data_IF_978891969104
#
_entry.id   IF_978891969104
#
_cell.length_a   1.000
_cell.length_b   1.000
_cell.length_c   1.000
_cell.angle_alpha   90.00
_cell.angle_beta   90.00
_cell.angle_gamma   90.00
#
_symmetry.space_group_name_H-M   'P 1'
#
loop_
_entity.id
_entity.type
_entity.pdbx_description
1 polymer ?
#
# COMPACT_ATOMS: atom_id res chain seq x y z
N UNK A 1 12.19 -8.43 18.97
CA UNK A 1 10.36 -7.40 18.87
C UNK A 1 9.98 -6.68 19.08
N UNK A 2 10.19 -5.38 18.19
CA UNK A 2 9.66 -4.75 18.42
C UNK A 2 8.52 -4.30 18.23
N UNK A 3 7.34 -3.93 19.56
CA UNK A 3 6.21 -3.11 19.13
C UNK A 3 5.91 -2.53 18.36
N UNK A 4 5.28 -2.90 17.19
CA UNK A 4 4.73 -1.77 17.07
C UNK A 4 4.25 0.29 17.82
N UNK A 5 4.83 0.87 17.84
CA UNK A 5 4.49 2.38 18.28
C UNK A 5 3.38 2.33 17.99
N UNK A 6 2.65 2.45 18.86
CA UNK A 6 0.81 3.56 18.58
C UNK A 6 1.55 4.59 17.74
N UNK A 7 0.15 4.68 17.28
CA UNK A 7 0.12 6.29 16.02
C UNK A 7 0.45 7.32 16.86
N UNK A 8 1.00 8.26 16.20
CA UNK A 8 1.20 10.05 17.16
C UNK A 8 -0.23 10.10 16.65
N UNK A 9 -1.25 9.80 15.81
CA UNK A 9 -2.04 10.61 15.71
C UNK A 9 -3.50 9.30 15.72
N UNK A 10 -4.45 9.65 16.60
CA UNK A 10 -5.39 8.93 16.17
C UNK A 10 -6.43 8.57 14.71
N UNK A 11 -6.59 9.51 14.39
CA UNK A 11 -6.90 9.62 12.97
C UNK A 11 -6.39 9.81 12.48
N UNK A 12 -6.42 10.65 10.52
CA UNK A 12 -6.04 11.35 9.62
C UNK A 12 -6.75 12.66 9.88
N UNK A 13 -7.96 13.34 10.53
CA UNK A 13 -8.31 14.29 10.75
C UNK A 13 -7.52 15.06 11.88
N UNK A 14 -6.85 14.35 12.80
CA UNK A 14 -5.88 14.76 13.79
C UNK A 14 -4.36 14.61 13.23
N UNK A 15 -4.25 13.80 12.36
CA UNK A 15 -3.21 14.67 11.88
C UNK A 15 -3.11 15.80 10.60
N UNK A 16 -4.23 16.03 9.88
CA UNK A 16 -4.38 17.04 9.20
C UNK A 16 -4.28 18.05 9.79
N UNK A 17 -5.01 18.40 10.86
CA UNK A 17 -4.89 19.58 12.24
C UNK A 17 -3.73 19.53 12.68
N UNK A 18 -2.50 18.79 12.50
CA UNK A 18 -1.18 18.84 13.44
C UNK A 18 -0.45 19.49 12.72
N UNK A 19 -0.69 18.62 11.26
CA UNK A 19 0.51 18.39 9.98
C UNK A 19 0.22 19.33 8.78
N UNK A 20 0.87 20.06 7.99
CA UNK A 20 0.60 21.15 7.15
C UNK A 20 0.93 19.81 5.49
N UNK A 21 -0.38 19.71 4.84
CA UNK A 21 -0.44 19.57 3.45
C UNK A 21 0.39 20.53 2.94
N UNK A 22 0.80 19.74 1.65
CA UNK A 22 1.92 20.15 0.84
C UNK A 22 3.32 20.55 1.35
N UNK A 23 3.67 20.24 2.95
CA UNK A 23 4.75 20.42 3.93
C UNK A 23 5.55 19.26 4.41
N UNK A 24 4.48 18.51 5.04
CA UNK A 24 4.64 17.38 5.67
C UNK A 24 3.94 15.79 5.18
N UNK A 25 3.14 16.64 4.69
CA UNK A 25 2.89 14.98 4.01
C UNK A 25 1.94 15.84 2.60
N UNK A 26 1.31 14.91 1.29
CA UNK A 26 0.51 15.33 0.53
C UNK A 26 -0.46 14.17 -0.14
N UNK A 27 -1.36 14.51 -0.59
CA UNK A 27 -2.29 13.16 -0.91
C UNK A 27 -2.61 13.72 -2.34
N UNK A 28 -2.32 12.23 -3.17
CA UNK A 28 -2.25 11.65 -4.80
C UNK A 28 -3.52 11.17 -4.90
N UNK A 29 -4.42 11.72 -5.32
CA UNK A 29 -5.62 10.95 -6.05
C UNK A 29 -5.82 11.42 -7.49
N UNK A 30 -6.27 9.72 -8.11
CA UNK A 30 -6.50 9.98 -9.42
C UNK A 30 -7.47 8.68 -9.68
N UNK A 31 -8.53 9.54 -10.34
CA UNK A 31 -10.18 8.55 -10.67
C UNK A 31 -9.58 7.99 -12.12
N UNK A 32 -10.03 6.62 -12.52
CA UNK A 32 -9.70 5.97 -13.43
C UNK A 32 -11.73 5.84 -13.62
N UNK A 33 -11.97 5.67 -14.61
CA UNK A 33 -13.95 4.73 -15.19
C UNK A 33 -13.12 3.02 -15.00
N UNK A 34 -12.52 2.53 -14.05
CA UNK A 34 -12.73 1.20 -13.21
C UNK A 34 -13.30 0.85 -12.62
N UNK A 35 -13.02 -0.34 -12.26
CA UNK A 35 -14.22 -1.09 -10.36
C UNK A 35 -12.76 -1.36 -9.45
N UNK A 36 -11.41 -0.80 -9.75
CA UNK A 36 -10.66 -1.15 -8.74
C UNK A 36 -9.83 -0.07 -8.53
N UNK A 37 -9.65 0.41 -6.91
CA UNK A 37 -8.73 1.34 -6.03
C UNK A 37 -7.67 0.79 -6.18
N UNK A 38 -6.40 1.49 -6.41
CA UNK A 38 -5.39 1.12 -5.64
C UNK A 38 -4.69 1.89 -5.13
N UNK A 39 -4.61 1.77 -3.64
CA UNK A 39 -4.16 2.77 -2.83
C UNK A 39 -3.15 2.10 -1.54
N UNK A 40 -2.85 2.83 -0.98
CA UNK A 40 -1.97 3.73 0.39
C UNK A 40 -1.79 4.58 0.86
N UNK A 41 -2.28 4.69 2.57
CA UNK A 41 -2.20 5.48 3.14
C UNK A 41 -1.00 5.78 3.59
N UNK A 42 0.02 5.22 3.00
CA UNK A 42 1.58 5.12 3.72
C UNK A 42 3.07 5.07 2.96
N UNK A 43 2.53 6.50 1.92
CA UNK A 43 3.76 6.38 1.17
C UNK A 43 4.52 7.12 1.29
N UNK A 44 5.35 7.66 0.45
CA UNK A 44 6.36 8.43 0.33
C UNK A 44 7.68 8.10 1.38
N UNK A 45 7.27 8.87 2.63
CA UNK A 45 8.67 8.56 3.94
C UNK A 45 7.91 7.94 4.90
N UNK A 46 6.67 7.80 4.94
CA UNK A 46 5.65 6.49 5.61
C UNK A 46 6.76 5.07 5.49
N UNK A 47 6.23 4.34 4.51
CA UNK A 47 6.41 3.42 4.00
C UNK A 47 7.68 3.32 2.49
N UNK A 48 8.71 3.89 2.69
CA UNK A 48 9.46 4.11 1.90
C UNK A 48 9.14 3.34 0.33
N UNK A 49 9.17 3.42 -0.50
CA UNK A 49 8.91 2.70 -1.66
C UNK A 49 7.77 2.12 -2.36
N UNK A 50 6.45 2.58 -1.20
CA UNK A 50 5.04 2.08 -1.06
C UNK A 50 4.59 3.03 -2.73
N UNK A 51 5.11 4.08 -2.65
CA UNK A 51 4.37 5.47 -3.44
C UNK A 51 4.91 5.26 -5.00
N UNK A 52 5.87 5.08 -5.03
CA UNK A 52 6.78 4.25 -6.38
C UNK A 52 5.90 3.27 -6.85
N UNK A 53 5.36 2.39 -6.20
CA UNK A 53 4.42 1.10 -6.54
C UNK A 53 3.08 1.63 -6.75
N UNK A 54 2.45 2.36 -6.00
CA UNK A 54 1.13 3.16 -6.55
C UNK A 54 1.03 3.43 -7.25
N UNK A 55 2.17 4.70 -8.04
CA UNK A 55 1.88 5.70 -8.68
C UNK A 55 2.28 4.33 -10.12
N UNK A 56 2.96 3.39 -10.35
CA UNK A 56 3.23 2.80 -11.32
C UNK A 56 1.65 2.17 -11.99
N UNK A 57 0.44 2.19 -11.36
CA UNK A 57 -0.96 2.02 -11.79
C UNK A 57 -1.75 2.97 -12.17
N UNK A 58 -1.26 4.45 -12.02
CA UNK A 58 -1.75 5.40 -12.54
C UNK A 58 -1.92 5.93 -13.59
N UNK A 59 -1.74 5.29 -14.65
CA UNK A 59 -1.72 4.96 -15.83
C UNK A 59 -3.07 4.08 -16.42
N UNK A 60 -3.63 3.37 -15.83
CA UNK A 60 -4.80 2.79 -15.65
C UNK A 60 -6.10 2.41 -15.10
N UNK A 61 -5.37 2.85 -13.53
CA UNK A 61 -6.14 2.30 -12.44
C UNK A 61 -6.40 3.84 -11.73
N UNK A 62 -7.83 3.74 -11.02
CA UNK A 62 -7.86 4.75 -10.22
C UNK A 62 -6.76 4.32 -8.73
N UNK A 63 -6.81 5.50 -8.17
CA UNK A 63 -5.15 5.91 -7.45
C UNK A 63 -5.56 6.52 -6.11
N UNK A 64 -5.25 6.13 -5.16
CA UNK A 64 -5.18 6.90 -4.21
C UNK A 64 -3.75 6.57 -3.24
N UNK A 65 -3.36 7.91 -2.94
CA UNK A 65 -1.91 8.02 -1.74
C UNK A 65 -1.42 9.25 -1.15
N UNK A 66 -1.52 8.69 0.28
CA UNK A 66 -0.95 9.30 1.37
C UNK A 66 0.68 9.95 1.04
N UNK A 67 1.10 10.33 1.11
CA UNK A 67 2.69 10.66 1.38
C UNK A 67 3.05 11.51 1.90
N UNK A 68 3.81 10.96 3.12
CA UNK A 68 4.73 11.80 4.29
C UNK A 68 6.34 12.19 3.65
N UNK A 69 6.24 13.78 3.00
CA UNK A 69 7.31 14.17 2.66
C UNK A 69 8.24 15.26 3.42
N UNK A 70 8.05 14.87 4.77
CA UNK A 70 9.13 15.58 5.74
C UNK A 70 10.66 15.05 5.40
N UNK A 71 11.57 15.81 5.60
CA UNK A 71 12.55 15.43 5.67
C UNK A 71 13.18 13.98 6.51
N UNK A 72 12.59 14.30 7.59
CA UNK A 72 12.91 12.56 8.74
C UNK A 72 11.72 12.89 9.63
N UNK A 73 11.93 11.86 10.41
CA UNK A 73 10.48 11.69 11.09
C UNK A 73 9.14 11.07 10.27
N UNK A 74 8.97 11.22 9.04
CA UNK A 74 7.41 10.62 8.53
C UNK A 74 6.75 9.37 9.39
N UNK A 75 7.51 8.79 10.01
CA UNK A 75 7.00 7.32 10.83
C UNK A 75 5.84 8.24 11.98
N UNK A 76 5.70 9.15 12.05
CA UNK A 76 4.87 10.41 13.30
C UNK A 76 3.24 10.33 11.76
N UNK A 77 3.20 10.26 10.72
CA UNK A 77 2.21 10.42 10.05
C UNK A 77 1.48 9.20 9.17
N UNK A 78 2.45 8.07 10.03
CA UNK A 78 1.19 6.36 10.35
C UNK A 78 0.13 7.13 10.90
N UNK A 79 -0.80 6.76 10.18
CA UNK A 79 -2.64 6.53 10.70
C UNK A 79 -2.73 4.61 10.52
N UNK A 80 -2.94 4.26 11.41
CA UNK A 80 -3.23 2.84 10.54
C UNK A 80 -4.38 2.73 9.80
N UNK A 81 -4.52 1.80 8.95
CA UNK A 81 -5.58 1.60 7.98
C UNK A 81 -6.91 1.38 8.82
N UNK A 82 -6.90 0.90 10.12
CA UNK A 82 -8.45 0.76 10.83
C UNK A 82 -8.88 2.48 11.42
N UNK A 83 -7.81 3.26 11.41
CA UNK A 83 -8.28 4.81 12.28
C UNK A 83 -7.95 5.45 10.54
N UNK A 84 -8.31 5.09 9.20
CA UNK A 84 -7.50 6.11 8.31
C UNK A 84 -8.81 6.74 7.54
N UNK A 85 -8.74 7.89 7.85
CA UNK A 85 -10.04 8.46 7.45
C UNK A 85 -10.31 9.71 6.41
N UNK A 86 -9.31 9.80 5.89
CA UNK A 86 -9.32 11.43 5.41
C UNK A 86 -10.89 11.25 4.05
N UNK A 87 -11.33 12.11 4.38
CA UNK A 87 -12.38 11.67 3.31
C UNK A 87 -12.14 11.57 1.97
N UNK A 88 -11.23 12.39 1.30
CA UNK A 88 -10.67 11.28 -0.72
C UNK A 88 -10.99 9.84 -0.04
N UNK A 89 -9.75 9.49 0.67
CA UNK A 89 -9.43 8.07 0.65
C UNK A 89 -10.94 7.64 0.96
N UNK A 90 -11.89 7.59 1.84
CA UNK A 90 -13.48 7.20 2.30
C UNK A 90 -14.53 7.37 0.79
N UNK A 91 -14.11 8.97 0.12
CA UNK A 91 -15.04 8.90 -1.13
C UNK A 91 -14.72 8.01 -1.73
N UNK A 92 -13.46 7.83 -2.64
CA UNK A 92 -12.39 6.84 -3.54
C UNK A 92 -13.03 5.66 -2.87
N UNK A 93 -12.96 4.78 -1.78
CA UNK A 93 -13.36 3.21 -1.58
C UNK A 93 -14.58 3.26 -1.74
N UNK A 94 -15.53 3.96 -1.11
CA UNK A 94 -16.53 4.16 -1.68
C UNK A 94 -17.51 4.28 -2.56
N UNK A 95 -17.02 4.44 -4.23
CA UNK A 95 -16.76 5.00 -5.35
C UNK A 95 -16.94 3.55 -6.11
N UNK A 96 -15.45 2.68 -5.54
CA UNK A 96 -15.05 1.19 -6.15
C UNK A 96 -15.50 0.26 -5.98
N UNK A 97 -15.31 -1.03 -6.64
CA UNK A 97 -15.88 -2.34 -6.05
C UNK A 97 -14.80 -2.67 -5.26
N UNK A 98 -13.75 -2.70 -5.67
CA UNK A 98 -12.67 -3.70 -5.23
C UNK A 98 -11.45 -2.56 -4.77
N UNK A 99 -10.46 -2.64 -3.59
CA UNK A 99 -9.53 -1.98 -3.04
C UNK A 99 -7.88 -3.39 -2.80
N UNK A 100 -6.95 -2.59 -4.07
CA UNK A 100 -5.97 -3.35 -3.99
C UNK A 100 -5.18 -2.40 -3.13
N UNK A 101 -4.42 -2.98 -1.77
CA UNK A 101 -3.96 -2.01 -0.49
C UNK A 101 -2.16 -2.08 -0.49
N UNK A 102 -1.37 -1.36 -0.82
CA UNK A 102 -0.01 -1.24 -0.60
C UNK A 102 0.50 -1.18 0.60
N UNK A 103 0.89 -2.19 1.37
CA UNK A 103 1.48 -1.54 2.89
C UNK A 103 2.92 -1.63 2.69
N UNK A 104 3.95 -1.71 3.83
CA UNK A 104 5.49 -2.11 4.19
C UNK A 104 5.85 -2.25 5.47
N UNK A 105 6.11 -3.58 5.88
CA UNK A 105 6.42 -3.53 7.55
C UNK A 105 7.83 -3.84 7.66
N UNK A 106 8.41 -3.66 8.94
CA UNK A 106 9.70 -3.79 8.74
C UNK A 106 10.43 -5.21 8.87
N UNK A 107 11.20 -5.28 7.78
CA UNK A 107 12.02 -6.39 7.59
C UNK A 107 13.41 -5.99 6.97
N UNK A 108 14.36 -6.38 7.68
CA UNK A 108 15.51 -6.39 6.48
C UNK A 108 16.31 -7.34 6.56
N UNK A 109 16.01 -8.28 6.95
CA UNK A 109 16.99 -9.84 6.17
C UNK A 109 16.35 -10.54 5.31
N UNK A 110 14.83 -10.82 5.37
CA UNK A 110 14.49 -11.29 4.41
C UNK A 110 13.28 -10.77 3.16
N UNK A 111 14.06 -10.49 1.63
CA UNK A 111 12.45 -10.20 0.69
C UNK A 111 11.54 -10.94 0.97
N UNK A 112 10.74 -10.43 1.24
CA UNK A 112 9.07 -11.59 1.36
C UNK A 112 7.93 -10.16 1.61
N UNK A 113 6.42 -10.62 0.43
CA UNK A 113 5.64 -10.29 0.45
C UNK A 113 4.35 -10.94 1.15
N UNK A 114 3.76 -10.58 2.48
CA UNK A 114 2.75 -11.19 3.05
C UNK A 114 1.20 -10.48 2.15
N UNK A 115 0.42 -11.46 1.99
CA UNK A 115 -0.56 -11.23 1.27
C UNK A 115 -2.17 -11.58 2.23
N UNK A 116 -2.80 -10.26 1.98
CA UNK A 116 -3.92 -10.96 3.06
C UNK A 116 -5.51 -9.85 1.89
N UNK A 117 -6.16 -9.32 3.15
CA UNK A 117 -7.34 -8.63 2.57
C UNK A 117 -8.90 -9.78 2.88
N UNK A 118 -9.48 -9.30 2.51
CA UNK A 118 -11.44 -10.02 2.72
C UNK A 118 -11.43 -10.72 1.21
N UNK A 119 -10.27 -10.24 0.63
CA UNK A 119 -11.17 -11.10 -0.98
C UNK A 119 -9.81 -12.12 -0.92
N UNK A 120 -9.88 -13.60 -0.23
CA UNK A 120 -8.97 -14.85 -0.34
C UNK A 120 -8.83 -14.93 -1.42
N UNK A 121 -9.86 -15.25 -2.36
CA UNK A 121 -9.72 -16.17 -3.73
C UNK A 121 -8.96 -14.92 -4.28
N UNK A 122 -8.80 -13.88 -4.82
CA UNK A 122 -7.70 -12.47 -5.35
C UNK A 122 -6.97 -12.63 -4.70
N UNK A 123 -6.33 -12.64 -3.58
CA UNK A 123 -5.44 -12.73 -2.15
C UNK A 123 -4.47 -13.92 -3.49
N UNK A 124 -5.03 -15.52 -3.15
CA UNK A 124 -4.41 -16.31 -3.61
C UNK A 124 -3.74 -16.52 -5.14
N UNK A 125 -4.70 -15.50 -6.15
CA UNK A 125 -4.02 -15.27 -7.60
C UNK A 125 -2.44 -14.43 -7.38
N UNK A 126 -3.04 -13.10 -6.52
CA UNK A 126 -1.88 -12.40 -6.59
C UNK A 126 -0.44 -13.41 -5.91
N UNK A 127 -0.80 -13.99 -4.59
CA UNK A 127 0.77 -14.96 -4.49
C UNK A 127 0.91 -15.71 -5.37
N UNK A 128 0.37 -16.72 -6.49
CA UNK A 128 0.85 -17.00 -7.39
C UNK A 128 1.73 -16.38 -8.79
N UNK A 129 0.72 -15.51 -8.91
CA UNK A 129 1.46 -14.27 -9.91
C UNK A 129 2.70 -13.42 -9.12
N UNK A 130 2.97 -13.80 -7.80
CA UNK A 130 4.41 -13.39 -7.47
C UNK A 130 5.13 -14.28 -7.35
N UNK A 131 4.42 -15.48 -7.17
CA UNK A 131 5.67 -16.59 -6.87
C UNK A 131 6.31 -17.05 -8.49
N UNK A 132 5.57 -16.76 -9.73
CA UNK A 132 5.60 -16.97 -10.68
C UNK A 132 6.64 -16.25 -11.05
N UNK A 133 6.58 -15.39 -10.93
CA UNK A 133 7.22 -14.26 -10.98
C UNK A 133 9.06 -14.05 -10.28
N UNK A 134 9.27 -15.18 -9.25
CA UNK A 134 10.53 -15.67 -8.62
C UNK A 134 10.41 -14.77 -7.22
N UNK A 135 9.19 -14.27 -6.66
CA UNK A 135 9.19 -13.48 -5.67
C UNK A 135 9.03 -14.56 -4.77
N UNK A 136 9.14 -14.14 -2.66
CA UNK A 136 8.98 -14.64 -1.97
C UNK A 136 7.36 -14.64 -1.85
N UNK A 137 6.20 -15.02 -1.57
CA UNK A 137 4.86 -14.31 -1.24
C UNK A 137 4.00 -15.65 -0.36
N UNK A 138 3.27 -15.18 0.50
CA UNK A 138 2.59 -15.80 1.86
C UNK A 138 1.40 -15.68 1.38
N UNK A 139 0.32 -16.06 1.72
CA UNK A 139 -1.10 -15.78 1.80
C UNK A 139 -1.24 -15.66 3.33
N UNK A 140 -1.38 -14.84 3.98
CA UNK A 140 -1.40 -14.54 5.53
C UNK A 140 -3.18 -15.09 6.06
N UNK A 141 -3.20 -15.71 7.27
CA UNK A 141 -4.07 -16.19 7.60
C UNK A 141 -5.06 -15.33 8.27
N UNK A 142 -6.49 -15.38 7.79
CA UNK A 142 -7.53 -14.34 8.53
C UNK A 142 -7.21 -13.84 9.50
N UNK A 143 -6.62 -14.13 10.80
CA UNK A 143 -6.56 -13.68 12.10
C UNK A 143 -4.83 -13.11 12.10
N UNK A 144 -3.90 -13.92 11.29
CA UNK A 144 -2.93 -13.44 11.46
C UNK A 144 -2.99 -11.74 11.44
N UNK A 145 -1.35 -11.42 12.58
CA UNK A 145 -1.04 -9.96 12.22
C UNK A 145 -0.99 -9.63 10.89
N UNK A 146 -1.52 -8.28 10.40
CA UNK A 146 -1.08 -7.80 9.53
C UNK A 146 -1.92 -8.23 8.04
N UNK A 147 -2.83 -9.16 8.35
CA UNK A 147 -3.82 -9.78 7.58
C UNK A 147 -5.02 -9.15 6.65
N UNK A 148 -4.79 -7.75 7.06
CA UNK A 148 -5.82 -6.86 6.51
C UNK A 148 -7.53 -7.16 6.38
N UNK A 149 -7.56 -8.07 7.33
CA UNK A 149 -9.68 -8.39 7.14
C UNK A 149 -10.38 -7.45 8.36
N UNK A 150 -9.60 -6.50 8.95
CA UNK A 150 -10.20 -5.86 9.41
C UNK A 150 -11.47 -4.70 8.86
N UNK A 151 -12.92 -4.97 9.56
CA UNK A 151 -14.35 -4.33 8.91
C UNK A 151 -13.96 -2.90 8.88
N UNK A 152 -13.09 -2.09 10.07
CA UNK A 152 -12.77 -0.57 10.18
C UNK A 152 -11.90 -0.28 9.20
N UNK A 153 -10.64 -1.06 8.40
CA UNK A 153 -9.83 -0.87 7.71
C UNK A 153 -10.25 -0.28 6.28
N UNK A 154 -9.77 1.20 6.17
CA UNK A 154 -10.61 1.96 4.83
C UNK A 154 -10.43 1.07 3.62
N UNK A 155 -9.27 0.17 3.73
CA UNK A 155 -8.95 -0.76 2.35
C UNK A 155 -10.29 -1.71 2.44
N UNK A 156 -10.90 -1.96 3.22
CA UNK A 156 -11.84 -2.84 3.47
C UNK A 156 -13.78 -1.98 3.12
N UNK A 157 -13.47 -0.38 3.11
CA UNK A 157 -14.75 0.22 2.61
C UNK A 157 -15.08 0.71 1.32
N UNK A 158 -14.64 -0.14 0.42
CA UNK A 158 -15.06 -0.27 -0.84
C UNK A 158 -16.91 -1.12 -0.89
N UNK A 159 -17.15 -0.55 -2.04
CA UNK A 159 -18.79 -1.15 -1.95
C UNK A 159 -19.26 -2.73 -2.00
N UNK A 160 -17.70 -3.20 -2.62
CA UNK A 160 -18.28 -4.79 -1.79
C UNK A 160 -17.72 -5.36 -0.46
N UNK A 161 -17.10 -4.22 0.16
CA UNK A 161 -15.81 -5.15 1.06
C UNK A 161 -14.78 -6.02 0.84
N UNK A 162 -14.52 -6.22 -0.45
CA UNK A 162 -13.61 -7.03 -0.82
C UNK A 162 -12.28 -6.30 -1.11
N UNK A 163 -11.19 -6.46 -0.87
CA UNK A 163 -9.80 -6.18 -0.57
C UNK A 163 -8.84 -7.40 -0.58
N UNK A 164 -7.49 -6.44 -1.85
CA UNK A 164 -5.94 -7.39 -1.62
C UNK A 164 -5.56 -6.77 -0.54
N UNK A 165 -4.67 -6.79 0.30
CA UNK A 165 -3.48 -6.30 0.94
C UNK A 165 -2.15 -6.54 0.64
N UNK A 166 -1.40 -5.78 0.72
CA UNK A 166 -0.01 -6.27 0.05
C UNK A 166 1.47 -5.62 1.56
N UNK A 167 1.52 -6.81 1.97
CA UNK A 167 2.60 -6.37 3.23
C UNK A 167 3.97 -6.68 2.64
N UNK A 168 4.79 -5.50 2.34
CA UNK A 168 6.26 -5.49 1.54
C UNK A 168 7.57 -5.12 2.34
N UNK A 169 8.20 -6.21 2.65
CA UNK A 169 9.19 -6.18 3.57
C UNK A 169 10.13 -5.25 3.94
N UNK A 170 10.73 -4.63 4.28
CA UNK A 170 11.70 -3.33 4.09
C UNK A 170 12.71 -4.02 2.85
N UNK A 171 13.51 -5.03 3.31
CA UNK A 171 14.59 -5.97 2.17
C UNK A 171 13.72 -5.63 0.68
N UNK A 172 12.38 -6.25 0.78
CA UNK A 172 11.91 -6.59 -0.83
C UNK A 172 11.96 -4.97 -1.52
N UNK A 173 11.77 -3.83 -0.50
CA UNK A 173 11.01 -3.00 -1.32
C UNK A 173 12.63 -2.09 -1.03
N UNK A 174 13.51 -2.22 -0.69
CA UNK A 174 15.14 -1.78 -1.10
C UNK A 174 15.75 -2.82 -2.02
N UNK A 175 15.45 -3.58 -2.57
CA UNK A 175 15.84 -4.52 -3.91
C UNK A 175 15.32 -4.20 -4.94
N UNK A 176 14.46 -3.53 -4.78
CA UNK A 176 13.87 -2.64 -6.06
C UNK A 176 14.39 -1.17 -6.63
N UNK A 177 15.41 -0.72 -5.74
CA UNK A 177 15.72 0.39 -5.85
C UNK A 177 16.93 0.51 -5.51
N UNK A 178 17.68 1.54 -6.84
CA UNK A 178 19.29 1.35 -6.65
C UNK A 178 19.73 2.47 -5.11
N UNK A 179 18.53 3.51 -4.95
CA UNK A 179 19.30 4.38 -4.15
C UNK A 179 17.95 4.49 -3.55
N UNK A 180 17.81 3.75 -2.20
CA UNK A 180 16.47 3.84 -1.68
C UNK A 180 16.32 5.03 -0.44
N UNK A 181 16.16 6.24 -1.02
CA UNK A 181 15.94 7.60 -0.13
C UNK A 181 14.67 8.19 -1.15
N UNK A 182 14.17 8.83 -0.04
CA UNK A 182 13.21 9.68 -0.65
C UNK A 182 13.19 10.61 -2.04
N UNK A 183 14.09 11.21 -2.39
CA UNK A 183 15.07 11.75 -3.56
C UNK A 183 15.13 11.19 -4.43
N UNK A 184 15.63 9.61 -4.19
CA UNK A 184 16.35 8.53 -4.99
C UNK A 184 15.68 7.48 -5.25
N UNK A 185 14.44 7.18 -4.80
CA UNK A 185 13.65 6.01 -5.93
C UNK A 185 13.42 6.27 -6.69
N UNK A 186 12.79 7.34 -7.08
CA UNK A 186 11.79 7.87 -7.80
C UNK A 186 12.62 7.63 -9.23
N UNK A 187 13.77 7.57 -9.63
CA UNK A 187 14.94 7.80 -10.52
C UNK A 187 16.06 6.59 -10.29
N UNK A 188 16.02 5.79 -10.01
CA UNK A 188 16.37 4.21 -9.54
C UNK A 188 15.93 3.17 -9.24
N UNK A 189 14.57 2.92 -10.17
CA UNK A 189 13.85 1.73 -9.97
C UNK A 189 14.63 1.26 -10.92
N UNK A 190 14.86 -0.23 -10.26
CA UNK A 190 15.44 -0.94 -11.35
C UNK A 190 14.80 -2.08 -11.69
N UNK A 191 15.67 -3.52 -12.32
CA UNK A 191 14.74 -4.49 -13.12
C UNK A 191 13.88 -5.13 -11.67
N UNK A 192 14.25 -4.99 -10.45
CA UNK A 192 13.99 -5.91 -9.52
C UNK A 192 12.14 -5.41 -9.34
N UNK A 193 12.31 -4.07 -9.14
CA UNK A 193 11.06 -3.18 -9.62
C UNK A 193 10.62 -3.23 -10.45
N UNK A 194 10.78 -3.14 -11.90
CA UNK A 194 9.66 -3.76 -12.72
C UNK A 194 8.76 -5.02 -13.31
N UNK A 195 9.46 -6.16 -13.06
CA UNK A 195 9.78 -7.67 -12.89
C UNK A 195 8.09 -7.24 -11.17
N UNK A 196 7.96 -6.89 -10.16
CA UNK A 196 7.80 -6.67 -9.31
C UNK A 196 6.29 -6.24 -9.45
N UNK A 197 6.15 -4.77 -10.33
CA UNK A 197 5.22 -4.72 -10.93
C UNK A 197 4.49 -5.16 -11.72
N UNK A 198 5.24 -5.97 -12.71
CA UNK A 198 4.51 -6.60 -13.75
C UNK A 198 3.75 -7.80 -13.24
N UNK A 199 4.75 -8.43 -12.22
CA UNK A 199 3.67 -10.04 -11.67
C UNK A 199 2.15 -9.33 -10.96
N UNK A 200 2.35 -8.00 -10.41
CA UNK A 200 1.22 -7.81 -9.33
C UNK A 200 0.13 -7.01 -10.78
N UNK A 201 0.57 -6.53 -11.79
CA UNK A 201 -0.56 -6.46 -12.65
C UNK A 201 -1.26 -7.40 -13.64
N UNK A 202 -0.25 -8.41 -13.63
CA UNK A 202 -0.75 -9.85 -14.32
C UNK A 202 -1.94 -10.27 -13.50
N UNK A 203 -1.51 -10.18 -11.92
CA UNK A 203 -2.12 -10.80 -11.17
C UNK A 203 -3.54 -10.20 -10.81
N UNK A 204 -3.51 -8.59 -10.80
CA UNK A 204 -4.41 -7.56 -11.40
C UNK A 204 -5.59 -7.94 -12.21
N UNK A 205 -5.04 -8.25 -14.10
CA UNK A 205 -5.50 -8.76 -14.81
C UNK A 205 -6.19 -10.03 -14.88
N UNK A 206 -5.47 -11.04 -13.92
CA UNK A 206 -6.00 -12.49 -13.86
C UNK A 206 -7.30 -12.55 -12.80
N UNK A 207 -7.35 -11.56 -11.75
CA UNK A 207 -7.78 -11.32 -10.61
C UNK A 207 -9.38 -10.66 -11.00
N UNK A 208 -9.14 -9.44 -11.88
CA UNK A 208 -10.26 -8.30 -12.51
C UNK A 208 -10.43 -8.21 -13.73
N UNK A 209 -9.61 -8.74 -14.99
CA UNK A 209 -10.26 -8.48 -16.28
C UNK A 209 -10.78 -9.82 -16.82
#
# INVERSE_FOLDING_TARGET
>A
MNRAAADQYASFKELSQNEIEGTDYRVFAQAAGNSLLVMSPHGGGIEPGISEIVKAFAGGYSVYLLEGIKLRGNHVLHVTSDHFDDPRAIEMAAGHEYVLAFHGYYELSHCRTLVGGTDRKRAEVFVDSLRRHGFSAELLEKSARLSGTSPKSINNRCRTGLSVQFEISTAQRKAMFDRFSRKGRDASKNEVFDRYIKAVKEGAADAYG
#
